data_IF_870930401665
#
_entry.id   IF_870930401665
#
_cell.length_a   1.000
_cell.length_b   1.000
_cell.length_c   1.000
_cell.angle_alpha   90.00
_cell.angle_beta   90.00
_cell.angle_gamma   90.00
#
_symmetry.space_group_name_H-M   'P 1'
#
loop_
_entity.id
_entity.type
_entity.pdbx_description
1 polymer ?
#
# COMPACT_ATOMS: atom_id res chain seq x y z
N UNK A 1 2.94 35.10 64.17
CA UNK A 1 2.48 33.58 64.71
C UNK A 1 1.16 33.53 63.83
N UNK A 2 0.77 32.92 62.13
CA UNK A 2 1.84 31.42 62.69
C UNK A 2 1.97 30.94 60.95
N UNK A 3 3.08 30.17 60.15
CA UNK A 3 2.99 29.49 59.63
C UNK A 3 1.83 29.39 58.62
N UNK A 4 1.86 29.12 56.86
CA UNK A 4 2.72 28.38 56.04
C UNK A 4 2.21 26.90 55.61
N UNK A 5 2.72 26.65 53.89
CA UNK A 5 2.82 25.47 53.03
C UNK A 5 1.70 26.05 52.11
N UNK A 6 1.84 26.21 50.99
CA UNK A 6 2.75 25.04 50.11
C UNK A 6 2.40 24.66 48.75
N UNK A 7 3.25 24.48 47.95
CA UNK A 7 2.62 23.57 46.65
C UNK A 7 1.25 23.82 45.91
N UNK A 8 1.09 23.69 44.90
CA UNK A 8 2.15 23.74 43.22
C UNK A 8 1.25 23.42 42.02
N UNK A 9 1.82 24.00 40.77
CA UNK A 9 1.52 22.96 39.87
C UNK A 9 0.26 23.53 39.16
N UNK A 10 0.43 24.50 38.19
CA UNK A 10 -0.73 23.91 37.00
C UNK A 10 -0.56 24.45 35.63
N UNK A 11 0.22 23.22 35.12
CA UNK A 11 0.72 23.78 33.84
C UNK A 11 -0.19 24.27 32.65
N UNK A 12 1.05 24.48 31.78
CA UNK A 12 0.49 24.90 30.46
C UNK A 12 -0.76 24.24 29.62
N UNK A 13 -2.03 24.58 29.85
CA UNK A 13 -2.74 23.99 28.68
C UNK A 13 -2.79 24.71 27.59
N UNK A 14 -1.73 24.13 26.92
CA UNK A 14 -1.63 24.29 25.40
C UNK A 14 -2.40 23.07 24.75
N UNK A 15 -3.42 23.48 24.34
CA UNK A 15 -4.53 22.83 23.90
C UNK A 15 -4.12 22.48 22.35
N UNK A 16 -2.91 21.84 22.07
CA UNK A 16 -2.56 21.43 20.69
C UNK A 16 -3.56 20.70 20.35
N UNK A 17 -5.09 21.63 19.40
CA UNK A 17 -5.43 20.61 18.38
C UNK A 17 -4.56 19.68 17.93
N UNK A 18 -4.14 19.00 17.76
CA UNK A 18 -3.42 17.34 17.53
C UNK A 18 -4.63 17.14 16.31
N UNK A 19 -4.75 17.41 15.31
CA UNK A 19 -5.48 16.58 14.28
C UNK A 19 -6.17 15.28 14.97
N UNK A 20 -6.98 15.02 15.22
CA UNK A 20 -7.44 13.20 15.29
C UNK A 20 -7.22 13.18 13.52
N UNK A 21 -6.50 12.68 13.35
CA UNK A 21 -5.81 11.95 11.77
C UNK A 21 -6.24 10.94 12.27
N UNK A 22 -7.25 10.72 11.34
CA UNK A 22 -8.19 9.84 11.51
C UNK A 22 -7.74 8.11 10.69
N UNK A 23 -6.66 7.87 11.47
CA UNK A 23 -5.95 6.62 11.67
C UNK A 23 -6.81 5.32 12.31
N UNK A 24 -8.22 5.27 11.09
CA UNK A 24 -8.59 4.34 10.87
C UNK A 24 -7.84 3.46 9.61
N UNK A 25 -8.65 1.89 9.40
CA UNK A 25 -7.67 0.51 9.21
C UNK A 25 -7.30 0.78 7.85
N UNK A 26 -6.49 1.73 7.59
CA UNK A 26 -6.03 1.70 6.07
C UNK A 26 -5.01 -0.04 6.20
N UNK A 27 -4.83 -0.97 6.92
CA UNK A 27 -4.00 -2.09 6.62
C UNK A 27 -5.66 -3.46 7.53
N UNK A 28 -6.26 -3.12 7.66
CA UNK A 28 -7.45 -4.21 7.90
C UNK A 28 -7.88 -4.83 6.79
N UNK A 29 -8.00 -3.75 5.58
CA UNK A 29 -8.42 -4.34 4.64
C UNK A 29 -7.24 -4.89 3.73
N UNK A 30 -6.05 -4.96 3.95
CA UNK A 30 -4.54 -5.71 3.62
C UNK A 30 -4.50 -6.93 3.72
N UNK A 31 -4.47 -7.03 5.05
CA UNK A 31 -5.04 -8.27 6.08
C UNK A 31 -5.92 -8.91 5.21
N UNK A 32 -7.17 -8.56 5.69
CA UNK A 32 -8.35 -9.16 4.79
C UNK A 32 -7.98 -9.74 3.59
N UNK A 33 -7.85 -9.14 2.48
CA UNK A 33 -7.38 -9.57 1.27
C UNK A 33 -6.49 -10.65 1.21
N UNK A 34 -5.56 -10.58 2.33
CA UNK A 34 -4.09 -11.73 2.39
C UNK A 34 -4.93 -13.34 2.98
N UNK A 35 -5.37 -12.76 4.16
CA UNK A 35 -6.17 -13.57 4.68
C UNK A 35 -7.18 -14.44 3.49
N UNK A 36 -8.14 -14.01 2.98
CA UNK A 36 -8.87 -14.43 2.23
C UNK A 36 -9.35 -13.57 1.10
N UNK A 37 -8.85 -13.64 -0.17
CA UNK A 37 -8.82 -12.82 -0.85
C UNK A 37 -10.20 -12.91 -1.91
N UNK A 38 -10.83 -14.02 -1.96
CA UNK A 38 -12.40 -14.43 -2.85
C UNK A 38 -13.28 -13.51 -2.00
N UNK A 39 -12.98 -12.66 -0.53
CA UNK A 39 -14.15 -11.63 -0.43
C UNK A 39 -13.90 -10.35 -1.46
N UNK A 40 -12.69 -10.48 -2.60
CA UNK A 40 -12.80 -8.86 -2.95
C UNK A 40 -12.99 -9.13 -4.84
N UNK A 41 -13.91 -8.10 -5.13
CA UNK A 41 -14.13 -8.16 -6.54
C UNK A 41 -12.64 -7.41 -7.39
N UNK A 42 -12.89 -7.55 -8.71
CA UNK A 42 -11.68 -7.01 -9.39
C UNK A 42 -12.36 -6.28 -10.42
N UNK A 43 -12.02 -4.59 -10.43
CA UNK A 43 -12.44 -3.56 -10.48
C UNK A 43 -12.20 -2.61 -11.35
N UNK A 44 -10.08 -2.97 -11.79
CA UNK A 44 -9.73 -2.53 -12.87
C UNK A 44 -8.76 -3.46 -13.55
N UNK A 45 -8.16 -3.78 -14.29
CA UNK A 45 -6.80 -4.54 -14.70
C UNK A 45 -6.10 -3.73 -15.65
N UNK A 46 -4.83 -3.92 -15.43
CA UNK A 46 -3.97 -3.48 -16.34
C UNK A 46 -2.71 -4.70 -16.47
N UNK A 47 -2.56 -4.52 -17.61
CA UNK A 47 -1.55 -6.08 -18.30
C UNK A 47 0.19 -5.08 -18.79
N UNK A 48 0.85 -5.67 -18.41
CA UNK A 48 2.44 -5.49 -19.39
C UNK A 48 3.15 -6.69 -19.38
N UNK A 49 3.89 -6.90 -20.54
CA UNK A 49 4.55 -8.04 -20.67
C UNK A 49 6.13 -7.66 -20.10
N UNK A 50 7.33 -8.26 -19.71
CA UNK A 50 8.51 -8.70 -19.18
C UNK A 50 9.39 -8.87 -20.28
N UNK A 51 10.36 -9.22 -20.35
CA UNK A 51 11.39 -10.70 -20.57
C UNK A 51 11.14 -11.85 -20.36
N UNK A 52 10.95 -12.48 -20.88
CA UNK A 52 10.86 -14.21 -20.05
C UNK A 52 12.60 -14.42 -19.82
N UNK A 53 12.70 -13.76 -18.72
CA UNK A 53 14.13 -14.57 -18.59
C UNK A 53 14.37 -14.91 -16.89
N UNK A 54 13.63 -14.89 -16.66
CA UNK A 54 13.85 -15.54 -15.02
C UNK A 54 13.82 -14.63 -13.63
N UNK A 55 13.64 -13.34 -14.27
CA UNK A 55 14.18 -11.80 -13.50
C UNK A 55 12.86 -11.69 -12.81
N UNK A 56 13.44 -11.43 -11.29
CA UNK A 56 11.96 -10.90 -10.46
C UNK A 56 11.95 -9.70 -10.88
N UNK A 57 10.40 -9.52 -10.81
CA UNK A 57 9.75 -8.25 -10.79
C UNK A 57 9.61 -7.60 -9.74
N UNK A 58 10.13 -6.54 -9.50
CA UNK A 58 9.79 -5.27 -8.13
C UNK A 58 8.75 -4.03 -8.67
N UNK A 59 8.00 -4.44 -7.75
CA UNK A 59 7.30 -2.90 -7.20
C UNK A 59 8.05 -2.13 -6.65
N UNK A 60 8.48 -0.96 -6.63
CA UNK A 60 9.17 0.38 -5.98
C UNK A 60 8.28 1.10 -5.41
N UNK A 61 6.85 1.19 -5.45
CA UNK A 61 5.77 2.10 -5.10
C UNK A 61 4.57 1.05 -4.20
N UNK A 62 5.34 0.21 -3.34
CA UNK A 62 4.12 -0.75 -2.88
C UNK A 62 4.43 -0.91 -1.69
N UNK A 63 3.30 -1.19 -0.75
CA UNK A 63 3.37 -1.28 0.38
C UNK A 63 3.44 -3.11 0.54
N UNK A 64 4.13 -3.93 1.33
CA UNK A 64 3.61 -5.16 2.04
C UNK A 64 2.90 -5.45 3.15
N UNK A 65 3.56 -4.13 4.34
CA UNK A 65 2.49 -4.03 5.61
C UNK A 65 2.79 -2.48 5.52
N UNK A 66 2.04 -2.07 6.78
CA UNK A 66 1.51 -0.51 6.77
C UNK A 66 2.53 0.31 7.03
N UNK A 67 3.80 -0.94 7.97
CA UNK A 67 5.09 -0.13 8.31
C UNK A 67 6.37 0.03 7.53
N UNK A 68 5.95 -0.59 6.45
CA UNK A 68 6.92 -0.90 5.32
C UNK A 68 7.28 0.14 4.62
N UNK A 69 7.81 1.22 5.31
CA UNK A 69 7.66 2.65 4.85
C UNK A 69 8.65 2.90 3.37
N UNK A 70 9.37 1.96 3.58
CA UNK A 70 10.72 1.36 2.26
C UNK A 70 10.69 0.11 1.48
N UNK A 71 10.24 -0.76 1.81
CA UNK A 71 10.41 -1.98 0.89
C UNK A 71 9.61 -2.50 0.10
N UNK A 72 9.92 -1.74 -0.87
CA UNK A 72 9.15 -2.73 -2.08
C UNK A 72 8.25 -3.71 -2.19
N UNK A 73 7.66 -4.72 -3.34
CA UNK A 73 7.24 -5.69 -3.38
C UNK A 73 8.19 -6.38 -4.80
N UNK A 74 8.24 -7.75 -4.05
CA UNK A 74 9.50 -8.43 -4.95
C UNK A 74 8.52 -9.81 -5.21
N UNK A 75 8.39 -10.28 -6.70
CA UNK A 75 7.85 -11.56 -6.96
C UNK A 75 8.80 -12.14 -8.00
N UNK A 76 9.13 -13.69 -7.91
CA UNK A 76 9.50 -14.64 -8.90
C UNK A 76 8.33 -14.70 -10.14
N UNK A 77 9.05 -15.30 -11.30
CA UNK A 77 7.88 -15.62 -11.96
C UNK A 77 7.09 -16.57 -11.62
N UNK A 78 5.91 -17.14 -12.19
CA UNK A 78 4.65 -17.91 -11.56
C UNK A 78 4.29 -17.86 -10.51
N UNK A 79 4.01 -16.41 -9.76
CA UNK A 79 3.33 -16.48 -8.57
C UNK A 79 2.65 -14.97 -8.61
N UNK A 80 1.96 -14.65 -7.41
CA UNK A 80 1.24 -14.47 -6.98
C UNK A 80 1.43 -13.15 -6.21
N UNK A 81 1.16 -12.31 -6.02
CA UNK A 81 0.94 -11.05 -4.43
C UNK A 81 -0.04 -10.70 -4.21
N UNK A 82 -0.40 -9.77 -3.21
CA UNK A 82 -1.24 -8.86 -3.50
C UNK A 82 -0.62 -8.16 -2.38
N UNK A 83 -0.56 -6.38 -2.38
CA UNK A 83 -0.13 -5.49 -1.69
C UNK A 83 -1.03 -4.00 -2.01
N UNK A 84 -0.47 -3.15 -1.32
CA UNK A 84 -1.15 -1.78 -1.30
C UNK A 84 -0.12 -1.06 -2.31
N UNK A 85 -0.69 -0.47 -3.07
CA UNK A 85 -0.13 0.72 -3.77
C UNK A 85 0.48 1.77 -2.49
N UNK A 86 2.23 2.56 -3.23
CA UNK A 86 2.22 3.36 -2.28
C UNK A 86 1.93 4.82 -2.64
N UNK A 87 1.17 5.77 -2.33
CA UNK A 87 0.40 6.42 -2.34
C UNK A 87 0.85 7.89 -1.83
N UNK A 88 2.10 7.80 -1.40
CA UNK A 88 2.43 8.72 -0.18
C UNK A 88 4.22 8.80 -1.28
N UNK A 89 4.86 8.26 -1.67
CA UNK A 89 6.44 8.24 -2.48
C UNK A 89 6.21 9.55 -2.80
N UNK A 90 5.20 9.54 -4.03
CA UNK A 90 5.10 10.83 -5.38
C UNK A 90 4.19 11.39 -5.82
N UNK A 91 3.93 12.11 -6.24
CA UNK A 91 3.17 13.03 -7.03
C UNK A 91 2.52 12.03 -8.05
N UNK A 92 3.22 11.27 -8.68
CA UNK A 92 2.54 9.89 -10.03
C UNK A 92 1.80 9.32 -9.10
N UNK A 93 2.39 8.44 -7.85
CA UNK A 93 1.86 7.58 -7.24
C UNK A 93 0.56 8.18 -5.96
N UNK A 94 0.59 9.71 -5.82
CA UNK A 94 -0.38 10.37 -5.30
C UNK A 94 -1.85 10.25 -5.81
N UNK A 95 -1.12 10.24 -7.40
CA UNK A 95 -2.37 10.00 -8.66
C UNK A 95 -3.22 8.79 -8.81
N UNK A 96 -2.44 7.29 -8.15
CA UNK A 96 -2.59 6.19 -8.80
C UNK A 96 -1.60 5.41 -9.38
N UNK A 97 -0.62 5.90 -9.04
CA UNK A 97 0.70 5.31 -9.83
C UNK A 97 0.99 4.49 -9.10
N UNK A 98 1.78 3.35 -10.39
CA UNK A 98 2.58 1.95 -9.79
C UNK A 98 3.76 2.08 -10.43
N UNK A 99 4.90 2.35 -9.88
CA UNK A 99 6.36 1.97 -10.79
C UNK A 99 6.40 0.56 -10.62
N UNK A 100 6.99 -0.18 -11.62
CA UNK A 100 8.13 -1.59 -11.85
C UNK A 100 9.29 -1.75 -12.26
N UNK A 101 10.20 -2.36 -12.01
CA UNK A 101 11.22 -2.77 -12.32
C UNK A 101 11.43 -4.74 -12.65
N UNK A 102 11.94 -4.88 -13.57
CA UNK A 102 12.51 -5.91 -13.69
C UNK A 102 13.81 -6.56 -15.25
N UNK A 103 14.62 -6.68 -14.17
CA UNK A 103 16.51 -6.88 -14.60
C UNK A 103 16.47 -5.28 -15.04
N UNK A 104 16.70 -5.16 -16.19
CA UNK A 104 17.24 -3.92 -17.00
C UNK A 104 15.69 -3.02 -17.46
N UNK A 105 14.58 -3.89 -17.30
CA UNK A 105 13.26 -2.68 -17.78
C UNK A 105 12.72 -2.32 -16.37
N UNK A 106 12.32 -1.65 -16.85
CA UNK A 106 11.28 -0.64 -15.69
C UNK A 106 10.23 0.21 -17.09
N UNK A 107 8.48 0.51 -15.83
CA UNK A 107 7.62 0.90 -16.50
C UNK A 107 6.66 1.53 -14.98
N UNK A 108 5.99 1.91 -15.58
CA UNK A 108 4.78 2.34 -14.86
C UNK A 108 3.25 2.29 -15.46
N UNK A 109 2.57 2.28 -14.26
CA UNK A 109 1.20 1.67 -14.27
C UNK A 109 0.09 2.72 -13.58
N UNK A 110 -0.71 3.08 -14.28
CA UNK A 110 -1.91 4.02 -13.61
C UNK A 110 -3.34 3.42 -13.51
N UNK A 111 -3.52 3.48 -12.22
CA UNK A 111 -4.87 3.42 -11.60
C UNK A 111 -5.77 4.31 -11.35
N UNK A 112 -7.33 4.39 -11.20
CA UNK A 112 -8.19 5.49 -10.70
C UNK A 112 -7.50 5.83 -9.36
N UNK A 113 -7.73 4.92 -8.73
CA UNK A 113 -7.55 5.82 -7.31
C UNK A 113 -6.02 5.64 -6.50
N UNK A 114 -5.58 6.72 -5.76
CA UNK A 114 -4.42 6.67 -5.20
C UNK A 114 -4.54 4.92 -3.70
N UNK A 115 -3.41 4.57 -3.51
CA UNK A 115 -3.47 3.92 -2.63
C UNK A 115 -4.27 2.21 -2.88
N UNK A 116 -4.56 2.20 -3.86
CA UNK A 116 -5.51 0.75 -3.69
C UNK A 116 -4.56 -0.48 -3.42
N UNK A 117 -5.74 -1.39 -3.05
CA UNK A 117 -5.15 -2.73 -3.37
C UNK A 117 -5.03 -3.27 -4.42
N UNK A 118 -4.09 -4.10 -4.93
CA UNK A 118 -3.00 -4.52 -6.25
C UNK A 118 -2.94 -6.45 -6.10
N UNK A 119 -3.43 -6.70 -6.75
CA UNK A 119 -3.34 -7.92 -6.86
C UNK A 119 -2.68 -8.05 -8.30
N UNK A 120 -1.48 -9.07 -8.02
CA UNK A 120 -0.52 -8.98 -9.43
C UNK A 120 -0.42 -10.65 -9.36
N UNK A 121 -0.62 -11.20 -10.34
CA UNK A 121 -0.04 -12.68 -11.23
C UNK A 121 0.92 -12.13 -12.08
N UNK A 122 1.83 -13.03 -12.04
CA UNK A 122 3.29 -12.61 -12.87
C UNK A 122 3.41 -14.04 -13.73
N UNK A 123 3.10 -14.22 -14.08
CA UNK A 123 3.00 -15.71 -15.80
C UNK A 123 4.71 -16.01 -15.68
N UNK A 124 5.09 -17.58 -16.50
CA UNK A 124 6.21 -18.03 -16.55
C UNK A 124 6.66 -17.19 -17.88
N UNK A 125 5.63 -16.69 -18.61
CA UNK A 125 6.01 -16.11 -20.04
C UNK A 125 5.75 -14.62 -20.31
N UNK A 126 6.39 -13.97 -18.72
CA UNK A 126 6.62 -12.61 -18.69
C UNK A 126 5.10 -11.88 -18.91
N UNK A 127 4.23 -12.44 -18.74
CA UNK A 127 2.97 -11.64 -18.64
C UNK A 127 2.64 -11.37 -17.14
N UNK A 128 2.28 -9.90 -17.29
CA UNK A 128 2.17 -9.15 -15.76
C UNK A 128 0.73 -8.76 -16.05
N UNK A 129 -0.30 -9.50 -15.31
CA UNK A 129 -1.43 -9.31 -14.81
C UNK A 129 -1.80 -8.33 -13.40
N UNK A 130 -2.01 -7.18 -13.39
CA UNK A 130 -2.71 -6.03 -11.97
C UNK A 130 -3.69 -6.14 -11.67
N UNK A 131 -4.27 -6.45 -10.72
CA UNK A 131 -5.71 -6.17 -10.25
C UNK A 131 -6.52 -5.07 -9.37
N UNK A 132 -6.47 -4.28 -9.60
CA UNK A 132 -6.82 -3.29 -8.50
C UNK A 132 -8.92 -4.15 -7.62
N UNK A 133 -8.02 -4.09 -5.95
CA UNK A 133 -8.87 -4.87 -5.36
C UNK A 133 -10.13 -4.04 -4.89
N UNK A 134 -11.47 -4.22 -4.79
CA UNK A 134 -12.24 -3.65 -3.65
C UNK A 134 -13.42 -4.81 -3.04
N UNK A 135 -13.69 -4.42 -1.97
CA UNK A 135 -14.02 -5.27 -1.04
C UNK A 135 -15.62 -5.54 -1.59
N UNK A 136 -15.95 -6.72 -1.36
CA UNK A 136 -17.30 -7.40 -2.54
C UNK A 136 -18.56 -7.36 -1.16
N UNK A 137 -19.32 -6.43 -1.61
CA UNK A 137 -20.29 -5.83 -0.30
C UNK A 137 -21.65 -6.28 -1.10
N UNK A 138 -21.50 -7.02 -1.89
CA UNK A 138 -22.81 -7.68 -2.27
C UNK A 138 -22.97 -8.91 -1.36
N UNK A 139 -23.38 -8.85 -0.41
CA UNK A 139 -24.06 -9.98 0.89
C UNK A 139 -25.51 -10.28 0.65
#
# INVERSE_FOLDING_TARGET
MVAGLGLGMGALAAQDTAGAETAQPADKMLQDALENPSRFMFTAQRTFKTTPSGHRLFFTSALRKPTDLKEGVSMLPASMRIFRANADQDEFTRKGGLYWQCGKEQGQIQFKNPGELIMVVYDQDGTVNCYSLFYDVRC
#
